data_IF_657209926771
#
_entry.id   IF_657209926771
#
_cell.length_a   1.000
_cell.length_b   1.000
_cell.length_c   1.000
_cell.angle_alpha   90.00
_cell.angle_beta   90.00
_cell.angle_gamma   90.00
#
_symmetry.space_group_name_H-M   'P 1'
#
loop_
_entity.id
_entity.type
_entity.pdbx_description
1 polymer ?
#
# COMPACT_ATOMS: atom_id res chain seq x y z
N UNK A 1 20.32 -27.87 -18.10
CA UNK A 1 21.87 -26.73 -18.05
C UNK A 1 20.69 -25.78 -19.16
N UNK A 2 20.46 -24.42 -18.60
CA UNK A 2 20.27 -23.22 -19.20
C UNK A 2 21.45 -22.53 -20.18
N UNK A 3 22.00 -23.29 -21.50
CA UNK A 3 23.51 -22.67 -22.00
C UNK A 3 22.70 -21.30 -22.16
N UNK A 4 23.79 -20.80 -21.97
CA UNK A 4 24.18 -19.11 -22.11
C UNK A 4 23.07 -18.36 -22.64
N UNK A 5 22.18 -18.04 -22.51
CA UNK A 5 21.33 -17.00 -22.56
C UNK A 5 21.92 -16.24 -21.47
N UNK A 6 22.37 -14.45 -22.38
CA UNK A 6 22.86 -13.59 -21.66
C UNK A 6 21.64 -13.04 -21.05
N UNK A 7 21.79 -12.77 -20.31
CA UNK A 7 20.47 -11.95 -19.36
C UNK A 7 20.82 -10.63 -19.81
N UNK A 8 19.49 -10.36 -19.69
CA UNK A 8 18.83 -8.59 -20.57
C UNK A 8 19.10 -7.65 -19.58
N UNK A 9 19.54 -6.80 -20.15
CA UNK A 9 19.22 -5.87 -19.38
C UNK A 9 17.85 -5.01 -18.62
N UNK A 10 17.78 -4.30 -18.00
CA UNK A 10 16.43 -4.12 -17.70
C UNK A 10 16.30 -2.59 -17.56
N UNK A 11 15.73 -1.71 -18.05
CA UNK A 11 15.32 -0.40 -17.96
C UNK A 11 14.53 0.14 -17.48
N UNK A 12 14.64 1.13 -16.69
CA UNK A 12 13.25 1.92 -15.07
C UNK A 12 13.09 3.05 -16.25
N UNK A 13 11.88 2.73 -17.41
CA UNK A 13 11.70 4.03 -17.77
C UNK A 13 10.78 5.12 -17.25
N UNK A 14 10.01 4.81 -16.61
CA UNK A 14 9.76 5.90 -15.45
C UNK A 14 8.63 5.35 -15.09
N UNK A 15 7.87 6.22 -14.14
CA UNK A 15 6.77 6.10 -13.14
C UNK A 15 6.22 6.96 -12.54
N UNK A 16 4.51 6.86 -12.24
CA UNK A 16 3.60 7.60 -12.03
C UNK A 16 2.89 7.74 -10.48
N UNK A 17 2.61 8.51 -9.74
CA UNK A 17 2.06 7.93 -8.49
C UNK A 17 0.66 8.79 -8.78
N UNK A 18 -0.29 8.89 -7.88
CA UNK A 18 -1.01 10.01 -6.91
C UNK A 18 -0.36 10.45 -5.91
N UNK A 19 -1.05 11.77 -5.61
CA UNK A 19 -0.53 12.33 -3.92
C UNK A 19 -1.00 11.25 -3.04
N UNK A 20 0.24 11.42 -1.91
CA UNK A 20 -0.41 10.85 -0.77
C UNK A 20 -0.87 10.98 0.20
N UNK A 21 -1.79 10.85 0.54
CA UNK A 21 -2.85 11.47 1.41
C UNK A 21 -2.63 11.04 2.74
N UNK A 22 -2.81 11.80 3.79
CA UNK A 22 -3.56 11.38 5.49
C UNK A 22 -4.84 10.22 5.38
N UNK A 23 -4.56 9.75 6.24
CA UNK A 23 -5.68 8.77 6.25
C UNK A 23 -6.99 9.37 7.09
N UNK A 24 -8.38 8.75 6.54
CA UNK A 24 -9.20 9.64 6.76
C UNK A 24 -9.42 11.33 6.09
N UNK A 25 -9.04 11.20 5.05
CA UNK A 25 -8.81 12.62 4.63
C UNK A 25 -9.38 12.62 3.12
N UNK A 26 -8.77 12.89 1.96
CA UNK A 26 -8.98 13.16 0.69
C UNK A 26 -9.53 11.79 0.24
N UNK A 27 -9.07 10.75 0.53
CA UNK A 27 -9.41 9.24 -0.37
C UNK A 27 -10.02 8.54 0.76
N UNK A 28 -11.27 9.13 1.88
CA UNK A 28 -11.46 8.30 2.60
C UNK A 28 -12.78 7.43 2.52
N UNK A 29 -13.33 7.84 0.95
CA UNK A 29 -14.13 7.15 0.24
C UNK A 29 -13.50 6.24 -0.88
N UNK A 30 -12.42 6.41 -1.01
CA UNK A 30 -11.81 5.58 -2.09
C UNK A 30 -11.25 4.09 -1.96
N UNK A 31 -11.29 3.01 -2.76
CA UNK A 31 -10.90 1.56 -2.36
C UNK A 31 -9.49 1.61 -3.19
N UNK A 32 -8.80 0.43 -2.88
CA UNK A 32 -7.60 0.33 -3.66
C UNK A 32 -7.51 -0.14 -4.81
N UNK A 33 -8.24 -0.53 -5.43
CA UNK A 33 -8.74 -0.61 -6.82
C UNK A 33 -8.89 0.82 -7.58
N UNK A 34 -9.59 1.48 -7.32
CA UNK A 34 -10.19 3.55 -7.91
C UNK A 34 -8.54 3.60 -7.74
N UNK A 35 -7.77 3.61 -6.15
CA UNK A 35 -6.68 4.15 -6.12
C UNK A 35 -5.59 3.73 -7.54
N UNK A 36 -5.51 2.63 -7.27
CA UNK A 36 -4.26 1.86 -8.32
C UNK A 36 -4.85 2.07 -9.70
N UNK A 37 -5.72 1.84 -10.23
CA UNK A 37 -6.70 2.24 -11.13
C UNK A 37 -5.89 3.63 -11.93
N UNK A 38 -6.13 4.40 -11.12
CA UNK A 38 -5.63 6.14 -11.11
C UNK A 38 -4.10 6.05 -11.81
N UNK A 39 -3.47 5.26 -11.05
CA UNK A 39 -1.86 5.49 -10.81
C UNK A 39 -1.65 4.64 -12.21
N UNK A 40 -2.06 3.16 -12.54
CA UNK A 40 -2.03 2.30 -13.67
C UNK A 40 -2.49 3.63 -14.74
N UNK A 41 -3.83 4.08 -15.11
CA UNK A 41 -3.99 4.73 -16.10
C UNK A 41 -3.18 6.16 -16.06
N UNK A 42 -2.90 6.66 -15.09
CA UNK A 42 -1.80 7.69 -15.44
C UNK A 42 -0.45 7.34 -15.76
N UNK A 43 -0.17 5.98 -15.86
CA UNK A 43 1.36 5.36 -15.91
C UNK A 43 1.02 5.54 -18.14
N UNK A 44 -0.26 4.56 -18.51
CA UNK A 44 -0.35 4.17 -19.57
C UNK A 44 -1.11 5.50 -20.62
N UNK A 45 -1.47 7.13 -19.86
CA UNK A 45 -1.64 7.85 -20.56
C UNK A 45 -0.25 8.60 -20.74
N UNK A 46 0.81 8.82 -19.90
CA UNK A 46 2.05 9.23 -20.02
C UNK A 46 3.42 8.84 -21.00
N UNK A 47 3.17 7.14 -21.03
CA UNK A 47 3.61 6.61 -22.17
C UNK A 47 2.86 6.16 -23.35
N UNK A 48 2.00 6.52 -23.30
CA UNK A 48 0.85 6.29 -24.82
C UNK A 48 0.86 4.68 -25.14
N UNK A 49 0.64 4.13 -23.90
CA UNK A 49 0.11 3.09 -23.58
C UNK A 49 -1.29 2.23 -24.07
N UNK A 50 -1.97 3.60 -24.00
CA UNK A 50 -3.84 3.27 -24.29
C UNK A 50 -3.94 2.16 -26.02
N UNK A 51 -4.34 0.90 -25.04
CA UNK A 51 -4.66 -0.16 -26.47
C UNK A 51 -3.42 -0.95 -26.62
N UNK A 52 -2.29 -1.01 -25.90
CA UNK A 52 -1.52 -1.74 -25.74
C UNK A 52 -1.57 -2.92 -24.85
N UNK A 53 -0.62 -4.21 -25.43
CA UNK A 53 -0.58 -5.59 -24.49
C UNK A 53 0.95 -5.19 -24.19
N UNK A 54 0.90 -4.86 -23.00
CA UNK A 54 2.04 -5.29 -21.97
C UNK A 54 2.20 -7.11 -21.72
N UNK A 55 3.47 -7.01 -21.22
CA UNK A 55 3.42 -8.74 -20.86
C UNK A 55 3.42 -9.00 -19.84
N UNK A 56 3.25 -8.22 -18.75
CA UNK A 56 2.55 -8.34 -17.59
C UNK A 56 2.46 -7.58 -16.56
N UNK A 57 1.28 -7.19 -15.97
CA UNK A 57 1.16 -5.81 -14.48
C UNK A 57 0.94 -6.64 -13.21
N UNK A 58 1.79 -5.92 -12.67
CA UNK A 58 2.27 -6.93 -11.48
C UNK A 58 1.80 -5.64 -10.32
N UNK A 59 0.71 -5.85 -9.32
CA UNK A 59 0.40 -4.76 -8.37
C UNK A 59 0.13 -5.84 -6.83
N UNK A 60 0.17 -4.90 -5.90
CA UNK A 60 -0.57 -5.50 -5.36
C UNK A 60 -0.87 -4.65 -3.87
N UNK A 61 -1.67 -4.74 -2.50
CA UNK A 61 -2.08 -3.62 -1.35
C UNK A 61 -2.00 -4.97 -0.42
N UNK A 62 -1.70 -4.63 0.57
CA UNK A 62 -1.75 -5.32 2.23
C UNK A 62 -3.07 -5.28 2.58
N UNK A 63 -3.64 -3.82 2.79
CA UNK A 63 -5.15 -4.26 3.42
C UNK A 63 -6.45 -4.34 2.17
N UNK A 64 -6.54 -5.42 1.58
CA UNK A 64 -7.50 -5.89 0.44
C UNK A 64 -9.06 -6.15 0.93
N UNK A 65 -9.78 -5.96 0.49
CA UNK A 65 -11.41 -6.35 0.52
C UNK A 65 -11.50 -7.59 -0.08
N UNK A 66 -12.44 -8.66 0.61
CA UNK A 66 -12.48 -9.71 -0.20
C UNK A 66 -12.59 -9.83 -1.74
N UNK A 67 -13.31 -8.27 -1.91
CA UNK A 67 -14.07 -8.38 -3.14
C UNK A 67 -13.39 -8.15 -4.29
N UNK A 68 -11.89 -7.76 -3.77
CA UNK A 68 -10.75 -7.18 -5.08
C UNK A 68 -10.08 -8.93 -4.99
N UNK A 69 -10.64 -9.30 -5.39
CA UNK A 69 -9.79 -11.10 -6.37
C UNK A 69 -8.65 -10.96 -6.44
N UNK A 70 -7.85 -10.06 -7.38
CA UNK A 70 -7.48 -9.76 -8.24
C UNK A 70 -7.31 -8.16 -8.69
N UNK A 71 -6.97 -7.84 -7.60
CA UNK A 71 -6.78 -6.16 -7.89
C UNK A 71 -6.37 -5.84 -9.30
N UNK A 72 -5.04 -6.25 -9.25
CA UNK A 72 -4.04 -5.77 -10.65
C UNK A 72 -5.16 -6.17 -11.81
N UNK A 73 -5.58 -6.93 -11.79
CA UNK A 73 -6.72 -7.84 -12.93
C UNK A 73 -7.32 -6.72 -13.36
N UNK A 74 -7.92 -6.01 -12.34
CA UNK A 74 -9.08 -5.09 -12.32
C UNK A 74 -8.90 -3.94 -12.40
N UNK A 75 -7.46 -3.45 -12.05
CA UNK A 75 -6.91 -2.31 -12.52
C UNK A 75 -6.74 -2.08 -13.70
N UNK A 76 -6.19 -3.02 -14.25
CA UNK A 76 -5.93 -3.66 -16.14
C UNK A 76 -6.61 -2.93 -16.67
N UNK A 77 -8.03 -3.55 -16.45
CA UNK A 77 -9.48 -3.47 -17.09
C UNK A 77 -9.66 -1.89 -17.03
N UNK A 78 -9.41 -1.21 -16.16
CA UNK A 78 -9.96 0.04 -15.88
C UNK A 78 -8.89 1.43 -16.41
N UNK A 79 -7.33 0.62 -16.74
CA UNK A 79 -6.57 1.93 -17.20
C UNK A 79 -6.32 2.00 -18.36
N UNK A 80 -6.95 1.60 -19.72
CA UNK A 80 -6.91 1.79 -20.78
C UNK A 80 -5.85 0.82 -21.95
N UNK A 81 -5.09 0.05 -20.64
CA UNK A 81 -4.52 -1.30 -21.54
C UNK A 81 -5.55 -2.21 -22.03
N UNK A 82 -4.61 -2.91 -23.33
CA UNK A 82 -5.69 -3.65 -23.83
C UNK A 82 -5.87 -5.23 -22.98
N UNK A 83 -6.90 -5.36 -23.14
CA UNK A 83 -7.84 -6.61 -22.09
C UNK A 83 -7.04 -7.71 -22.00
N UNK A 84 -6.41 -8.13 -22.78
CA UNK A 84 -5.33 -9.50 -22.75
C UNK A 84 -4.06 -9.05 -22.06
N UNK A 85 -3.62 -8.01 -21.61
CA UNK A 85 -2.85 -7.75 -20.61
C UNK A 85 -2.96 -8.28 -19.59
N UNK A 86 -1.86 -9.70 -19.26
CA UNK A 86 -1.69 -9.85 -17.52
C UNK A 86 -1.95 -9.38 -16.46
N UNK A 87 -2.81 -9.78 -15.65
CA UNK A 87 -2.68 -8.89 -14.13
C UNK A 87 -2.29 -10.17 -13.03
N UNK A 88 -1.27 -10.08 -12.39
CA UNK A 88 -1.13 -10.52 -11.27
C UNK A 88 -1.23 -9.58 -9.85
N UNK A 89 -1.42 -10.40 -8.87
CA UNK A 89 -1.70 -9.60 -7.00
C UNK A 89 -0.21 -10.24 -6.69
N UNK A 90 0.20 -9.06 -6.25
CA UNK A 90 1.21 -9.78 -4.99
C UNK A 90 1.20 -9.61 -3.52
N UNK A 91 2.12 -9.78 -2.85
CA UNK A 91 1.56 -9.53 -1.06
C UNK A 91 3.03 -9.55 -0.66
N UNK A 92 3.96 -8.49 -0.64
CA UNK A 92 4.79 -9.39 0.91
C UNK A 92 5.08 -7.81 1.43
N UNK A 93 3.97 -7.39 2.56
CA UNK A 93 3.88 -6.50 3.39
C UNK A 93 4.21 -5.10 2.61
N UNK A 94 4.65 -4.55 3.50
CA UNK A 94 5.26 -3.28 3.07
C UNK A 94 6.56 -3.23 1.79
N UNK A 95 7.00 -4.29 1.43
CA UNK A 95 8.01 -4.24 -0.20
C UNK A 95 6.69 -4.81 -1.09
N UNK A 96 5.72 -4.72 -1.52
CA UNK A 96 5.21 -5.36 -1.99
C UNK A 96 5.06 -4.40 -3.94
N UNK A 97 5.09 -3.56 -3.80
CA UNK A 97 5.48 -2.55 -4.85
C UNK A 97 7.06 -2.61 -5.64
N UNK A 98 8.07 -2.66 -4.49
CA UNK A 98 9.30 -3.32 -5.03
C UNK A 98 9.88 -4.54 -5.36
N UNK A 99 9.00 -6.00 -5.03
CA UNK A 99 8.90 -7.44 -5.28
C UNK A 99 8.30 -7.42 -6.56
N UNK A 100 7.17 -6.26 -6.42
CA UNK A 100 6.64 -6.54 -8.02
C UNK A 100 7.12 -5.94 -9.24
N UNK A 101 8.46 -4.76 -8.89
CA UNK A 101 9.37 -4.50 -9.78
C UNK A 101 10.28 -5.53 -9.94
N UNK A 102 10.93 -6.25 -9.13
CA UNK A 102 12.29 -6.56 -9.07
C UNK A 102 10.89 -8.13 -10.20
N UNK A 103 10.06 -8.58 -9.54
CA UNK A 103 9.46 -9.89 -10.78
C UNK A 103 9.36 -9.46 -12.08
N UNK A 104 8.87 -8.03 -12.56
CA UNK A 104 8.90 -7.88 -13.63
C UNK A 104 10.20 -7.25 -14.09
N UNK A 105 11.56 -7.24 -13.44
CA UNK A 105 12.20 -7.03 -13.77
C UNK A 105 13.13 -8.47 -14.20
N UNK A 106 13.16 -9.58 -13.38
CA UNK A 106 13.67 -10.71 -13.91
C UNK A 106 12.66 -11.38 -14.93
N UNK A 107 11.95 -11.65 -15.46
CA UNK A 107 11.05 -11.73 -16.74
C UNK A 107 11.38 -11.05 -17.61
N UNK A 108 11.91 -9.78 -17.81
CA UNK A 108 12.17 -8.99 -18.68
C UNK A 108 13.88 -9.45 -18.85
N UNK A 109 14.32 -10.04 -17.84
CA UNK A 109 16.17 -10.19 -17.80
C UNK A 109 15.83 -11.51 -18.35
N UNK A 110 15.12 -12.14 -17.99
CA UNK A 110 15.12 -14.10 -18.86
C UNK A 110 14.69 -14.11 -20.04
N UNK A 111 13.79 -12.50 -20.53
CA UNK A 111 13.43 -12.74 -22.00
C UNK A 111 11.67 -13.46 -22.36
N UNK A 112 11.33 -13.52 -21.15
CA UNK A 112 9.95 -14.19 -20.83
C UNK A 112 8.82 -12.93 -21.19
N UNK A 113 8.87 -11.71 -21.09
CA UNK A 113 8.35 -10.43 -21.57
C UNK A 113 9.24 -9.42 -22.14
N UNK A 114 9.20 -8.51 -22.44
CA UNK A 114 9.53 -7.09 -23.22
C UNK A 114 9.55 -5.88 -22.23
N UNK A 115 8.34 -5.68 -21.87
CA UNK A 115 7.77 -4.56 -21.10
C UNK A 115 6.97 -5.38 -19.53
N UNK A 116 6.81 -4.58 -18.93
CA UNK A 116 5.82 -4.53 -17.67
C UNK A 116 5.63 -3.32 -16.73
N UNK A 117 4.20 -2.89 -15.96
CA UNK A 117 4.23 -2.26 -14.81
C UNK A 117 4.24 -3.25 -13.89
N UNK A 118 5.04 -2.69 -12.85
CA UNK A 118 4.99 -3.03 -11.59
C UNK A 118 4.08 -1.64 -10.67
N UNK A 119 3.78 -1.90 -9.53
CA UNK A 119 3.01 -0.92 -8.73
C UNK A 119 2.49 -1.62 -7.78
N UNK A 120 1.74 -0.59 -6.62
CA UNK A 120 1.31 -1.03 -5.41
C UNK A 120 0.45 0.39 -4.79
N UNK A 121 -0.79 -0.16 -4.17
CA UNK A 121 -1.41 0.86 -3.25
C UNK A 121 -2.12 0.35 -2.21
N UNK A 122 -2.22 1.22 -0.81
CA UNK A 122 -2.60 0.94 0.17
C UNK A 122 -3.35 1.98 0.11
N UNK A 123 -4.72 1.43 0.92
CA UNK A 123 -5.52 2.60 2.06
C UNK A 123 -6.03 2.40 2.99
N UNK A 124 -5.79 3.04 4.01
CA UNK A 124 -5.95 2.47 5.41
C UNK A 124 -7.12 2.96 5.63
N UNK A 125 -7.87 3.98 4.99
CA UNK A 125 -8.96 4.66 5.68
C UNK A 125 -10.07 3.86 4.65
N UNK A 126 -9.83 2.85 3.84
CA UNK A 126 -10.87 1.67 3.45
C UNK A 126 -10.54 0.55 4.08
N UNK A 127 -10.37 0.46 5.33
CA UNK A 127 -9.42 -0.97 6.03
C UNK A 127 -10.74 -2.14 5.96
N UNK A 128 -10.56 -3.43 5.52
CA UNK A 128 -11.48 -4.92 5.35
C UNK A 128 -12.16 -4.90 6.95
N UNK A 129 -13.16 -4.37 6.95
CA UNK A 129 -13.98 -4.67 8.43
C UNK A 129 -14.53 -5.83 8.38
N UNK A 130 -14.02 -7.06 9.08
CA UNK A 130 -14.96 -8.22 9.00
C UNK A 130 -15.47 -8.67 10.49
N UNK A 131 -16.46 -9.30 10.39
CA UNK A 131 -17.18 -9.92 11.44
C UNK A 131 -16.11 -11.03 12.14
N UNK A 132 -16.17 -11.12 13.72
CA UNK A 132 -16.28 -12.47 14.22
C UNK A 132 -15.59 -13.79 14.05
N UNK A 133 -14.79 -14.56 13.83
CA UNK A 133 -14.94 -16.14 12.99
C UNK A 133 -16.31 -16.92 13.93
N UNK A 134 -16.46 -16.53 14.92
CA UNK A 134 -17.80 -16.84 15.67
C UNK A 134 -19.18 -16.50 14.90
N UNK A 135 -19.16 -15.88 14.42
CA UNK A 135 -20.37 -14.86 13.68
C UNK A 135 -20.07 -15.34 12.15
N UNK A 136 -19.12 -15.52 11.89
CA UNK A 136 -18.77 -15.89 10.52
C UNK A 136 -19.32 -17.66 10.06
N UNK A 137 -18.60 -18.32 11.03
CA UNK A 137 -19.20 -19.66 10.76
C UNK A 137 -20.45 -20.07 11.64
N UNK A 138 -20.97 -19.10 12.32
CA UNK A 138 -22.81 -19.44 12.28
C UNK A 138 -23.83 -19.22 11.12
N UNK A 139 -23.08 -17.52 10.04
CA UNK A 139 -23.94 -17.33 8.91
C UNK A 139 -23.18 -18.39 8.04
N UNK A 140 -22.39 -19.32 7.68
CA UNK A 140 -21.81 -20.32 6.82
C UNK A 140 -22.58 -21.43 7.25
N UNK A 141 -22.68 -21.72 8.77
CA UNK A 141 -23.85 -22.88 9.12
C UNK A 141 -25.32 -22.82 8.54
N UNK A 142 -25.42 -21.49 8.55
CA UNK A 142 -26.53 -21.28 8.27
C UNK A 142 -27.19 -21.48 6.85
N UNK A 143 -26.09 -20.89 6.24
CA UNK A 143 -25.88 -20.36 4.60
C UNK A 143 -26.02 -21.68 3.67
N UNK A 144 -25.28 -23.09 4.51
CA UNK A 144 -25.23 -24.31 3.98
C UNK A 144 -26.12 -25.63 4.21
N UNK A 145 -27.14 -24.81 5.21
CA UNK A 145 -28.24 -25.38 5.59
C UNK A 145 -29.06 -26.18 4.71
N UNK A 146 -29.54 -27.33 4.70
CA UNK A 146 -30.22 -27.84 3.78
C UNK A 146 -32.12 -28.01 4.14
N UNK A 147 -32.43 -27.51 5.13
CA UNK A 147 -33.61 -27.37 5.77
C UNK A 147 -33.98 -26.22 6.34
N UNK A 148 -35.01 -25.20 6.69
CA UNK A 148 -35.34 -24.42 6.50
C UNK A 148 -34.89 -24.24 8.49
N UNK A 149 -35.49 -25.22 9.17
CA UNK A 149 -34.66 -25.78 10.72
C UNK A 149 -33.47 -25.53 11.15
N UNK A 150 -32.70 -26.06 10.04
CA UNK A 150 -31.35 -26.35 10.53
C UNK A 150 -30.81 -24.80 9.87
N UNK A 151 -31.32 -23.97 8.94
CA UNK A 151 -30.74 -22.86 8.75
C UNK A 151 -31.42 -21.79 9.89
N UNK A 152 -32.20 -21.71 10.61
CA UNK A 152 -32.84 -20.96 12.01
C UNK A 152 -31.81 -21.22 13.08
N UNK A 153 -31.88 -22.88 12.83
CA UNK A 153 -30.98 -23.19 14.39
C UNK A 153 -29.63 -22.67 14.70
N UNK A 154 -28.69 -22.14 13.84
CA UNK A 154 -27.43 -21.93 14.17
C UNK A 154 -27.64 -20.32 14.76
N UNK A 155 -29.23 -19.23 14.91
CA UNK A 155 -29.05 -18.12 15.07
C UNK A 155 -30.15 -18.06 16.48
N UNK A 156 -29.83 -19.03 17.30
CA UNK A 156 -30.26 -19.10 18.53
C UNK A 156 -29.25 -18.98 19.22
N UNK A 157 -27.91 -19.49 18.50
CA UNK A 157 -26.86 -18.59 19.55
C UNK A 157 -26.04 -17.86 19.22
N UNK A 158 -26.97 -16.58 19.06
CA UNK A 158 -26.33 -15.57 18.76
C UNK A 158 -26.68 -14.60 19.89
N UNK A 159 -25.01 -13.66 20.39
CA UNK A 159 -24.66 -13.12 21.40
C UNK A 159 -24.19 -11.62 20.73
N UNK A 160 -24.86 -10.60 21.55
CA UNK A 160 -24.03 -9.63 21.35
C UNK A 160 -22.59 -9.46 20.93
N UNK A 161 -21.70 -10.16 21.43
CA UNK A 161 -20.49 -10.34 21.27
C UNK A 161 -20.01 -10.35 19.44
N UNK A 162 -20.94 -11.36 19.05
CA UNK A 162 -20.74 -11.74 17.25
C UNK A 162 -21.29 -10.67 16.92
N UNK A 163 -21.37 -9.26 16.58
CA UNK A 163 -21.38 -8.22 16.32
C UNK A 163 -20.20 -7.11 16.10
N UNK A 164 -19.32 -7.58 17.31
CA UNK A 164 -18.36 -6.54 17.52
C UNK A 164 -17.59 -6.93 15.59
N UNK A 165 -17.33 -5.88 15.20
CA UNK A 165 -16.21 -5.55 14.05
C UNK A 165 -14.86 -6.07 14.58
N UNK A 166 -14.26 -6.88 13.94
CA UNK A 166 -12.49 -6.73 13.67
C UNK A 166 -12.35 -6.24 12.56
N UNK A 167 -11.68 -5.19 12.94
CA UNK A 167 -10.27 -4.44 12.10
C UNK A 167 -8.77 -5.10 11.67
N UNK A 168 -8.61 -4.87 10.77
CA UNK A 168 -7.51 -5.66 10.42
C UNK A 168 -6.12 -5.21 12.06
N UNK A 169 -5.55 -5.60 12.46
CA UNK A 169 -4.43 -5.88 13.80
C UNK A 169 -3.14 -4.60 12.90
N UNK A 170 -2.68 -3.77 13.90
CA UNK A 170 -1.38 -2.83 13.55
C UNK A 170 0.11 -3.61 14.02
N UNK A 171 -0.41 -5.06 14.81
CA UNK A 171 0.62 -5.60 15.61
C UNK A 171 1.02 -6.95 14.77
N UNK A 172 2.34 -7.45 14.99
CA UNK A 172 2.47 -8.79 14.23
C UNK A 172 2.58 -9.80 15.37
N UNK A 173 1.53 -10.50 14.59
CA UNK A 173 0.38 -11.74 15.36
C UNK A 173 1.33 -12.49 16.36
N UNK A 174 2.74 -12.80 16.03
CA UNK A 174 3.40 -13.61 16.82
C UNK A 174 4.16 -13.01 18.24
N UNK A 175 4.61 -11.73 17.73
CA UNK A 175 4.80 -10.79 19.09
C UNK A 175 3.71 -9.80 19.62
N UNK A 176 2.62 -9.83 19.32
CA UNK A 176 1.57 -8.59 19.22
C UNK A 176 2.24 -7.14 19.73
N UNK A 177 3.23 -7.22 18.82
CA UNK A 177 3.95 -5.67 19.09
C UNK A 177 3.97 -4.96 17.46
N UNK A 178 3.81 -3.80 17.64
CA UNK A 178 3.31 -2.83 16.46
C UNK A 178 4.72 -2.20 15.96
N UNK A 179 4.50 -1.98 14.85
CA UNK A 179 5.66 -2.04 14.04
C UNK A 179 6.55 -0.56 14.55
N UNK A 180 5.83 0.22 15.37
CA UNK A 180 6.53 0.85 16.73
C UNK A 180 7.21 0.65 17.18
N UNK A 181 7.08 -0.06 17.84
CA UNK A 181 7.68 -0.73 18.75
C UNK A 181 8.63 -1.78 18.72
N UNK A 182 8.56 -2.07 17.78
CA UNK A 182 9.95 -3.19 16.72
C UNK A 182 10.97 -2.06 16.84
N UNK A 183 10.36 -1.09 16.28
CA UNK A 183 10.98 0.12 15.45
C UNK A 183 12.04 0.69 16.68
N UNK A 184 11.41 1.02 17.75
CA UNK A 184 11.93 1.29 19.20
C UNK A 184 12.97 0.31 19.51
N UNK A 185 13.05 -0.91 19.43
CA UNK A 185 13.74 -1.96 20.29
C UNK A 185 14.86 -2.30 19.29
N UNK A 186 14.87 -1.82 17.75
CA UNK A 186 15.96 -1.97 16.79
C UNK A 186 16.68 -0.57 16.98
N UNK A 187 16.30 0.37 17.46
CA UNK A 187 16.96 1.71 17.57
C UNK A 187 18.05 1.80 18.92
N UNK A 188 17.39 0.49 20.11
CA UNK A 188 18.12 0.66 21.03
C UNK A 188 18.93 0.03 20.78
N UNK A 189 18.61 -1.60 20.05
CA UNK A 189 19.86 -2.76 19.79
C UNK A 189 20.86 -1.72 18.95
N UNK A 190 20.46 -0.71 17.95
CA UNK A 190 21.72 -0.30 17.40
C UNK A 190 21.76 0.98 17.34
N UNK A 191 21.44 1.46 19.25
CA UNK A 191 22.02 2.79 19.92
C UNK A 191 21.65 4.15 18.84
N UNK A 192 20.85 4.12 18.27
CA UNK A 192 20.48 5.06 17.68
C UNK A 192 19.48 6.16 18.54
N UNK A 193 20.63 7.35 18.51
CA UNK A 193 19.69 8.31 19.21
C UNK A 193 18.78 9.21 18.73
N UNK A 194 17.85 9.48 19.75
CA UNK A 194 16.79 10.60 19.32
C UNK A 194 16.98 11.51 18.09
N UNK A 195 18.18 12.13 18.88
CA UNK A 195 18.56 13.26 17.87
C UNK A 195 18.80 13.04 16.27
N UNK A 196 19.28 12.10 16.08
CA UNK A 196 19.93 11.15 15.11
C UNK A 196 18.52 10.82 13.95
N UNK A 197 17.50 10.53 14.58
CA UNK A 197 15.94 10.30 14.34
C UNK A 197 15.63 11.27 13.88
N UNK A 198 15.37 12.83 14.75
CA UNK A 198 14.66 13.90 14.22
C UNK A 198 15.50 14.70 13.68
N UNK A 199 16.78 14.84 13.16
CA UNK A 199 17.74 15.03 11.96
C UNK A 199 17.16 14.18 10.69
N UNK A 200 16.93 13.34 10.30
CA UNK A 200 16.37 12.25 9.49
C UNK A 200 15.05 12.85 9.10
N UNK A 201 13.89 12.93 10.45
CA UNK A 201 12.84 13.60 10.05
C UNK A 201 12.67 14.91 9.36
N UNK A 202 13.35 15.65 10.16
CA UNK A 202 13.88 17.52 9.89
C UNK A 202 14.08 17.29 8.38
N UNK A 203 15.17 16.27 8.25
CA UNK A 203 15.43 16.62 6.44
C UNK A 203 14.85 16.12 5.72
N UNK A 204 14.03 14.89 5.96
CA UNK A 204 12.78 14.39 5.05
C UNK A 204 12.07 15.49 4.91
N UNK A 205 11.40 16.13 5.59
CA UNK A 205 10.41 17.21 5.25
C UNK A 205 11.20 18.30 4.92
N UNK A 206 12.18 18.80 4.76
CA UNK A 206 13.18 20.19 4.65
C UNK A 206 13.03 19.65 2.58
N UNK A 207 13.66 18.27 2.74
CA UNK A 207 13.55 17.70 0.78
C UNK A 207 12.49 17.88 0.42
N UNK A 208 11.42 17.04 0.62
CA UNK A 208 10.55 16.92 0.22
C UNK A 208 9.32 18.14 -0.15
N UNK A 209 9.60 19.39 1.04
CA UNK A 209 9.06 20.77 0.65
C UNK A 209 9.85 21.30 -0.30
N UNK A 210 11.49 21.35 -0.21
CA UNK A 210 12.26 21.46 -1.59
C UNK A 210 11.56 20.73 -2.71
N UNK A 211 11.43 19.94 -3.08
CA UNK A 211 11.05 18.91 -4.32
C UNK A 211 9.77 19.50 -4.69
N UNK A 212 8.62 19.91 -3.59
CA UNK A 212 7.52 20.08 -4.28
C UNK A 212 7.74 21.77 -5.01
N UNK A 213 8.38 23.02 -4.49
CA UNK A 213 9.06 24.13 -4.76
C UNK A 213 9.43 23.92 -6.17
N UNK A 214 10.43 22.96 -5.80
CA UNK A 214 11.53 23.10 -7.31
C UNK A 214 10.34 22.45 -8.54
N UNK A 215 9.59 22.04 -8.27
CA UNK A 215 8.75 21.90 -9.77
C UNK A 215 8.99 19.98 -9.60
N UNK A 216 9.83 19.21 -9.08
CA UNK A 216 10.55 18.04 -9.34
C UNK A 216 9.05 17.04 -9.53
N UNK A 217 8.43 17.22 -8.22
CA UNK A 217 7.48 16.78 -7.94
C UNK A 217 5.89 16.65 -8.78
N UNK A 218 6.22 17.91 -10.07
CA UNK A 218 5.09 17.91 -10.57
C UNK A 218 5.30 16.31 -11.85
N UNK A 219 6.56 16.52 -12.04
CA UNK A 219 6.13 15.43 -13.74
C UNK A 219 5.90 13.81 -12.67
N UNK A 220 6.12 13.94 -11.65
CA UNK A 220 5.84 12.51 -11.23
C UNK A 220 4.69 12.39 -10.43
N UNK A 221 3.68 13.32 -10.57
CA UNK A 221 2.65 13.01 -9.74
C UNK A 221 1.39 14.21 -10.04
N UNK A 222 0.21 12.77 -10.33
CA UNK A 222 -1.19 13.41 -10.86
C UNK A 222 -1.90 13.50 -9.95
N UNK A 223 -2.70 14.72 -10.17
CA UNK A 223 -3.78 15.11 -9.20
C UNK A 223 -4.65 13.98 -9.41
N UNK A 224 -5.57 13.37 -8.39
CA UNK A 224 -6.25 12.96 -8.01
C UNK A 224 -6.99 12.94 -6.53
N UNK A 225 -8.67 12.93 -7.03
CA UNK A 225 -9.78 13.09 -6.06
C UNK A 225 -9.55 14.75 -5.27
N UNK A 226 -9.41 15.66 -6.20
CA UNK A 226 -9.29 17.17 -5.40
C UNK A 226 -7.70 17.57 -5.01
N UNK A 227 -6.89 16.33 -4.77
CA UNK A 227 -5.94 16.01 -4.11
C UNK A 227 -4.97 16.64 -4.94
N UNK A 228 -4.15 17.21 -5.27
CA UNK A 228 -2.46 17.60 -6.21
C UNK A 228 -1.34 17.79 -5.63
N UNK A 229 -1.01 17.69 -4.54
CA UNK A 229 0.20 17.34 -3.85
C UNK A 229 -0.16 16.63 -2.57
N UNK A 230 1.11 15.69 -2.04
CA UNK A 230 1.27 15.02 -0.74
C UNK A 230 0.83 16.14 0.33
N UNK A 231 0.06 15.85 1.87
CA UNK A 231 -0.59 16.58 2.27
C UNK A 231 -0.03 16.06 4.30
N UNK A 232 0.94 15.49 3.54
CA UNK A 232 1.83 14.91 5.19
C UNK A 232 2.88 15.17 5.05
N UNK A 233 3.61 16.42 4.44
CA UNK A 233 4.57 16.97 4.08
C UNK A 233 4.26 18.19 5.38
N UNK A 234 5.42 18.61 6.16
CA UNK A 234 5.45 20.26 6.48
C UNK A 234 6.33 20.68 6.56
N UNK A 235 5.86 21.81 5.63
CA UNK A 235 7.40 22.71 5.59
C UNK A 235 7.69 22.82 6.66
N UNK A 236 6.87 23.53 8.03
CA UNK A 236 6.78 24.45 9.09
C UNK A 236 7.56 23.37 10.34
N UNK A 237 8.23 22.40 9.93
CA UNK A 237 8.70 21.47 11.48
C UNK A 237 10.55 22.49 11.49
N UNK A 238 10.99 21.92 12.80
CA UNK A 238 11.72 22.57 13.32
C UNK A 238 12.33 21.42 14.00
N UNK A 239 13.78 21.10 14.53
CA UNK A 239 14.33 20.34 14.98
C UNK A 239 14.10 20.64 16.93
N UNK A 240 13.74 22.19 17.19
CA UNK A 240 13.48 22.00 18.54
C UNK A 240 11.51 21.96 18.80
N UNK A 241 11.02 22.11 17.72
CA UNK A 241 9.89 21.20 17.55
C UNK A 241 9.64 20.09 18.06
N UNK A 242 10.36 18.92 16.93
CA UNK A 242 10.54 17.69 17.22
C UNK A 242 10.72 17.06 18.55
N UNK A 243 12.15 17.50 19.11
CA UNK A 243 12.56 17.36 20.57
C UNK A 243 11.74 17.61 21.75
N UNK A 244 10.83 18.24 21.43
CA UNK A 244 9.49 18.64 22.43
C UNK A 244 8.32 17.34 22.58
N UNK A 245 8.69 16.72 21.13
CA UNK A 245 7.28 15.27 21.25
C UNK A 245 7.81 14.32 22.16
N UNK A 246 6.94 13.94 22.96
CA UNK A 246 6.64 12.96 23.87
C UNK A 246 6.73 11.60 23.14
N UNK A 247 7.48 10.54 23.06
CA UNK A 247 7.87 9.30 22.78
C UNK A 247 6.26 8.56 22.42
N UNK A 248 6.09 7.63 21.58
CA UNK A 248 4.79 7.23 21.17
C UNK A 248 4.59 5.67 21.11
N UNK A 249 5.68 5.39 21.86
CA UNK A 249 5.78 3.62 21.29
C UNK A 249 6.50 2.91 22.54
N UNK A 250 7.20 3.41 23.63
CA UNK A 250 7.38 3.14 25.00
C UNK A 250 7.66 4.04 25.54
N UNK A 251 7.33 4.13 26.93
CA UNK A 251 7.71 5.27 27.75
C UNK A 251 8.87 6.08 28.69
N UNK A 252 9.81 5.42 28.08
CA UNK A 252 10.92 5.79 28.18
C UNK A 252 11.86 5.65 26.18
N UNK A 253 11.09 5.58 25.54
CA UNK A 253 11.20 5.80 24.01
C UNK A 253 12.01 6.83 23.12
N UNK A 254 12.30 6.95 22.07
CA UNK A 254 12.93 7.56 21.46
C UNK A 254 11.65 7.79 19.77
N UNK A 255 11.10 7.11 19.33
CA UNK A 255 10.17 7.33 18.50
C UNK A 255 8.83 8.14 19.02
N UNK A 256 9.24 9.18 18.06
CA UNK A 256 7.73 10.11 18.59
C UNK A 256 6.73 10.45 16.89
N UNK A 257 5.70 11.03 17.45
CA UNK A 257 4.86 11.13 15.98
C UNK A 257 5.51 12.33 14.89
N UNK A 258 6.14 12.62 15.59
CA UNK A 258 7.60 13.75 14.56
C UNK A 258 8.43 12.78 13.66
N UNK A 259 9.24 11.93 14.53
CA UNK A 259 10.25 10.99 13.47
C UNK A 259 9.99 10.00 13.29
N UNK A 260 8.26 9.56 12.71
CA UNK A 260 7.43 8.47 12.56
C UNK A 260 6.62 8.95 11.55
N UNK A 261 6.46 7.55 10.59
CA UNK A 261 5.75 8.21 9.47
C UNK A 261 4.55 7.85 9.60
N UNK A 262 3.09 9.17 9.26
CA UNK A 262 1.58 9.22 9.10
C UNK A 262 0.98 7.69 8.98
N UNK A 263 -0.37 7.34 9.23
CA UNK A 263 -1.47 6.18 8.34
C UNK A 263 -1.23 7.37 6.74
N UNK A 264 -1.23 6.77 5.66
CA UNK A 264 -1.35 7.48 4.17
C UNK A 264 -2.03 6.49 3.38
N UNK A 265 -2.81 7.20 2.89
CA UNK A 265 -3.15 6.27 1.42
C UNK A 265 -3.26 6.65 0.36
N UNK A 266 -2.20 6.05 -1.18
CA UNK A 266 -1.63 6.28 -1.73
C UNK A 266 -1.50 4.77 -2.99
N UNK A 267 -1.27 5.36 -4.38
CA UNK A 267 -0.69 4.45 -4.92
C UNK A 267 0.17 4.68 -5.77
N UNK A 268 1.33 3.87 -6.49
CA UNK A 268 2.30 4.37 -7.43
C UNK A 268 2.37 3.02 -8.59
N UNK A 269 3.08 3.30 -9.93
CA UNK A 269 3.33 2.53 -10.77
C UNK A 269 3.91 2.87 -11.58
N UNK A 270 5.30 1.74 -11.97
CA UNK A 270 6.33 1.86 -12.94
C UNK A 270 6.11 1.29 -13.83
N UNK A 271 6.83 1.64 -15.40
CA UNK A 271 7.26 0.65 -16.11
C UNK A 271 8.78 0.71 -16.43
N UNK A 272 8.93 -0.79 -16.47
CA UNK A 272 9.83 -1.49 -16.76
C UNK A 272 10.31 -2.12 -17.98
#
# INVERSE_FOLDING_TARGET
MLVGSQLRRVAVIGGVRIPFARAHGAYAAAGNQELMTAALAAVVDRFALRGERLGDVIAGAVTKHSSQWNLARESVLGSGLAPETPGLDLQRACGTSLEAAILIGNKIALGQIDAGIAGGVDTVSDPPVVFSRDYQQLMLRSFRARSFGERIKPWFGLRPRHFKPVLPGVGEPRTGMSMGQHCEQMARSWQIARQEQDELAFESHRRASKAWADGFMSDLVVPHLGLKADNNVRADTSLEKLAKLKPSFAADGTLTAGNSTPMTDGSAAVLL
#
